data_IF_048287699953
#
_entry.id   IF_048287699953
#
_cell.length_a   1.000
_cell.length_b   1.000
_cell.length_c   1.000
_cell.angle_alpha   90.00
_cell.angle_beta   90.00
_cell.angle_gamma   90.00
#
_symmetry.space_group_name_H-M   'P 1'
#
loop_
_entity.id
_entity.type
_entity.pdbx_description
1 polymer ?
#
# COMPACT_ATOMS: atom_id res chain seq x y z
N UNK A 1 -34.16 28.21 -31.23
CA UNK A 1 -32.80 27.58 -31.16
C UNK A 1 -31.80 27.75 -29.78
N UNK A 2 -32.01 26.45 -28.75
CA UNK A 2 -31.95 26.71 -27.08
C UNK A 2 -30.01 26.12 -27.51
N UNK A 3 -29.11 27.17 -27.41
CA UNK A 3 -27.67 26.98 -27.02
C UNK A 3 -27.37 26.50 -26.21
N UNK A 4 -26.93 25.38 -26.02
CA UNK A 4 -26.46 24.30 -25.25
C UNK A 4 -25.06 25.02 -25.23
N UNK A 5 -24.85 25.30 -23.41
CA UNK A 5 -23.26 26.01 -23.21
C UNK A 5 -22.79 24.61 -22.68
N UNK A 6 -21.65 24.56 -23.31
CA UNK A 6 -20.91 22.77 -22.73
C UNK A 6 -20.10 23.80 -21.95
N UNK A 7 -20.21 23.53 -20.61
CA UNK A 7 -19.22 24.04 -19.46
C UNK A 7 -17.92 22.73 -19.75
N UNK A 8 -17.03 23.15 -20.40
CA UNK A 8 -15.93 22.76 -20.30
C UNK A 8 -14.97 22.60 -18.96
N UNK A 9 -15.32 21.75 -17.89
CA UNK A 9 -14.47 22.12 -16.95
C UNK A 9 -13.25 21.14 -17.01
N UNK A 10 -12.39 22.50 -16.85
CA UNK A 10 -10.80 21.86 -16.62
C UNK A 10 -10.60 21.40 -15.41
N UNK A 11 -10.69 20.09 -15.57
CA UNK A 11 -10.07 19.45 -14.41
C UNK A 11 -8.23 20.28 -13.77
N UNK A 12 -8.23 21.20 -13.36
CA UNK A 12 -6.69 21.31 -12.97
C UNK A 12 -6.35 20.36 -12.01
N UNK A 13 -6.20 18.95 -12.50
CA UNK A 13 -5.07 18.36 -11.65
C UNK A 13 -4.09 19.10 -10.89
N UNK A 14 -4.28 19.54 -10.10
CA UNK A 14 -3.26 19.97 -8.94
C UNK A 14 -2.43 18.64 -8.78
N UNK A 15 -1.42 18.89 -8.93
CA UNK A 15 -0.21 17.51 -8.28
C UNK A 15 -0.79 17.28 -7.02
N UNK A 16 -1.58 16.41 -6.56
CA UNK A 16 -1.66 16.35 -4.92
C UNK A 16 -0.78 14.95 -4.62
N UNK A 17 0.06 15.18 -3.72
CA UNK A 17 1.31 14.42 -3.69
C UNK A 17 0.35 13.66 -2.92
N UNK A 18 0.55 12.40 -3.09
CA UNK A 18 -0.73 11.48 -2.67
C UNK A 18 0.77 10.44 -1.32
N UNK A 19 -0.98 10.56 -0.24
CA UNK A 19 -0.62 9.95 1.23
C UNK A 19 -0.82 7.93 0.25
N UNK A 20 0.77 7.94 1.29
CA UNK A 20 0.90 6.66 0.85
C UNK A 20 0.80 6.03 2.23
N UNK A 21 -0.67 4.56 2.18
CA UNK A 21 -0.62 3.55 3.33
C UNK A 21 0.44 2.69 2.93
N UNK A 22 1.96 2.86 4.21
CA UNK A 22 3.08 1.93 3.61
C UNK A 22 2.96 0.63 5.14
N UNK A 23 3.38 -0.11 4.86
CA UNK A 23 3.11 -1.46 5.88
C UNK A 23 5.02 -1.67 5.79
N UNK A 24 6.10 -0.79 6.61
CA UNK A 24 7.33 -0.29 6.13
C UNK A 24 7.99 -1.74 6.76
N UNK A 25 8.86 -1.79 6.98
CA UNK A 25 10.17 -2.80 7.67
C UNK A 25 11.47 -3.12 7.03
N UNK A 26 12.13 -3.26 7.48
CA UNK A 26 13.93 -3.52 6.88
C UNK A 26 13.69 -3.55 5.62
N UNK A 27 13.44 -4.93 5.76
CA UNK A 27 13.58 -5.98 4.27
C UNK A 27 12.02 -6.98 4.11
N UNK A 28 11.67 -7.01 3.09
CA UNK A 28 10.40 -7.82 2.57
C UNK A 28 10.90 -9.21 2.14
N UNK A 29 12.42 -9.44 2.42
CA UNK A 29 12.92 -10.83 2.15
C UNK A 29 14.53 -11.15 3.67
N UNK A 30 13.61 -12.22 3.87
CA UNK A 30 14.74 -12.29 5.25
C UNK A 30 15.19 -14.31 5.88
N UNK A 31 16.24 -14.28 6.09
CA UNK A 31 16.55 -15.54 6.20
C UNK A 31 15.72 -16.40 7.42
N UNK A 32 16.11 -17.48 7.10
CA UNK A 32 15.45 -18.58 8.29
C UNK A 32 15.70 -18.96 9.66
N UNK A 33 16.54 -17.91 9.78
CA UNK A 33 17.15 -17.78 11.48
C UNK A 33 16.53 -16.46 11.98
N UNK A 34 15.35 -15.55 11.02
CA UNK A 34 14.99 -14.24 11.14
C UNK A 34 13.72 -15.09 12.23
N UNK A 35 13.75 -14.94 13.13
CA UNK A 35 12.26 -15.14 14.59
C UNK A 35 11.65 -13.93 14.69
N UNK A 36 11.95 -12.80 14.33
CA UNK A 36 10.96 -11.88 14.38
C UNK A 36 11.25 -10.41 13.70
N UNK A 37 10.20 -10.31 13.07
CA UNK A 37 10.04 -9.32 12.14
C UNK A 37 9.70 -7.89 12.35
N UNK A 38 9.68 -6.98 12.72
CA UNK A 38 9.50 -5.75 13.37
C UNK A 38 8.48 -5.06 11.77
N UNK A 39 7.64 -4.36 12.04
CA UNK A 39 6.50 -3.61 11.01
C UNK A 39 6.69 -2.47 11.68
N UNK A 40 6.42 -1.18 10.93
CA UNK A 40 5.85 0.11 11.48
C UNK A 40 4.86 0.62 10.04
N UNK A 41 3.35 0.67 10.65
CA UNK A 41 2.40 0.72 9.77
C UNK A 41 2.24 2.34 9.78
N UNK A 42 2.04 3.20 8.48
CA UNK A 42 1.96 4.61 8.69
C UNK A 42 1.37 4.87 7.32
N UNK A 43 0.75 6.28 7.71
CA UNK A 43 0.36 7.10 6.30
C UNK A 43 1.00 8.33 6.27
N UNK A 44 1.82 8.22 4.62
CA UNK A 44 3.02 9.32 4.70
C UNK A 44 3.47 9.68 3.49
N UNK A 45 4.69 10.57 3.46
CA UNK A 45 5.04 10.66 1.96
C UNK A 45 6.63 10.30 2.26
N UNK A 46 6.55 8.77 1.74
CA UNK A 46 7.96 8.40 1.73
C UNK A 46 8.88 8.33 0.06
N UNK A 47 8.26 8.94 -0.57
CA UNK A 47 9.40 9.80 -1.65
C UNK A 47 9.80 10.86 -1.38
N UNK A 48 9.23 11.56 -1.13
CA UNK A 48 9.18 13.12 -0.43
C UNK A 48 9.51 13.62 1.13
N UNK A 49 9.62 12.50 1.85
CA UNK A 49 9.71 12.68 3.68
C UNK A 49 8.73 14.00 3.63
N UNK A 50 7.57 13.86 3.42
CA UNK A 50 6.65 15.24 3.94
C UNK A 50 6.13 15.02 5.23
N UNK A 51 4.44 15.53 5.55
CA UNK A 51 4.30 14.94 6.72
C UNK A 51 3.71 13.91 6.92
N UNK A 52 3.23 13.33 8.11
CA UNK A 52 2.64 11.70 8.16
C UNK A 52 1.18 12.50 9.27
N UNK A 53 0.49 11.45 8.10
CA UNK A 53 -1.41 11.52 8.50
C UNK A 53 -1.46 10.84 9.86
N UNK A 54 -2.58 10.67 10.63
CA UNK A 54 -3.05 10.13 11.36
C UNK A 54 -3.95 8.93 11.03
N UNK A 55 -3.84 7.89 10.96
CA UNK A 55 -4.38 7.15 10.44
C UNK A 55 -5.80 6.72 10.95
N UNK A 56 -6.83 6.56 10.33
CA UNK A 56 -8.13 6.47 10.75
C UNK A 56 -8.77 8.21 11.52
N UNK A 57 -8.25 8.84 11.07
CA UNK A 57 -8.65 10.62 11.47
C UNK A 57 -9.54 10.91 10.63
N UNK A 58 -11.10 11.28 11.33
CA UNK A 58 -12.09 11.97 10.83
C UNK A 58 -12.10 13.19 10.61
N UNK A 59 -13.30 13.89 9.84
CA UNK A 59 -13.73 14.86 9.86
C UNK A 59 -14.04 16.16 11.06
N UNK A 60 -13.91 15.04 12.00
CA UNK A 60 -14.21 15.76 13.40
C UNK A 60 -13.49 15.72 14.49
N UNK A 61 -12.23 15.22 13.20
CA UNK A 61 -10.75 15.13 14.17
C UNK A 61 -11.01 13.25 15.13
N UNK A 62 -11.65 12.71 15.19
CA UNK A 62 -11.91 11.56 15.86
C UNK A 62 -10.57 10.48 15.24
N UNK A 63 -10.28 9.51 15.94
CA UNK A 63 -9.34 8.54 15.83
C UNK A 63 -10.79 7.08 15.72
N UNK A 64 -10.39 6.62 14.05
CA UNK A 64 -11.66 5.74 14.27
C UNK A 64 -10.85 4.62 13.63
N UNK A 65 -11.40 2.81 14.66
CA UNK A 65 -10.47 2.02 14.71
C UNK A 65 -10.25 1.80 13.91
N UNK A 66 -9.02 0.61 13.35
CA UNK A 66 -8.46 -0.01 12.21
C UNK A 66 -9.76 -1.33 11.90
N UNK A 67 -9.96 -1.16 10.76
CA UNK A 67 -10.82 -2.23 10.10
C UNK A 67 -10.40 -3.79 10.03
N UNK A 68 -9.41 -4.04 9.68
CA UNK A 68 -8.94 -5.42 9.62
C UNK A 68 -7.16 -5.37 9.18
N UNK A 69 -6.24 -6.18 9.94
CA UNK A 69 -5.15 -6.43 9.90
C UNK A 69 -5.04 -7.76 9.65
N UNK A 70 -4.41 -8.22 8.80
CA UNK A 70 -4.43 -10.22 9.08
C UNK A 70 -3.01 -10.26 8.19
N UNK A 71 -2.58 -11.61 8.88
CA UNK A 71 -1.64 -12.12 8.12
C UNK A 71 -2.01 -13.33 7.51
N UNK A 72 -1.42 -13.40 6.15
CA UNK A 72 -1.86 -15.11 5.01
C UNK A 72 -0.81 -15.55 4.84
N UNK A 73 -0.79 -17.08 5.05
CA UNK A 73 0.09 -18.22 4.86
C UNK A 73 -0.50 -19.02 4.05
N UNK A 74 -0.18 -19.70 2.62
CA UNK A 74 -1.20 -20.55 2.00
C UNK A 74 -2.67 -19.88 2.11
N UNK A 75 -3.31 -21.13 2.49
CA UNK A 75 -4.71 -20.78 2.94
C UNK A 75 -5.06 -20.26 4.77
N UNK A 76 -4.19 -20.43 5.32
CA UNK A 76 -3.73 -19.98 6.91
C UNK A 76 -4.34 -18.24 6.95
N UNK A 77 -5.46 -17.65 7.54
CA UNK A 77 -5.52 -16.48 7.88
C UNK A 77 -5.31 -16.34 9.58
N UNK A 78 -4.68 -15.51 10.02
CA UNK A 78 -4.39 -14.71 11.27
C UNK A 78 -5.09 -13.18 11.12
N UNK A 79 -5.59 -13.39 12.22
CA UNK A 79 -5.95 -11.33 12.48
C UNK A 79 -4.64 -11.18 13.68
N UNK A 80 -4.29 -10.16 12.78
CA UNK A 80 -3.58 -9.86 13.93
C UNK A 80 -3.68 -8.37 13.90
N UNK A 81 -5.01 -7.69 13.83
CA UNK A 81 -5.34 -6.22 14.74
C UNK A 81 -5.32 -6.75 15.78
N UNK A 82 -5.30 -7.59 17.13
CA UNK A 82 -5.38 -7.41 18.04
C UNK A 82 -3.57 -7.17 18.49
N UNK A 83 -3.01 -7.62 18.19
CA UNK A 83 -0.97 -7.43 18.10
C UNK A 83 -0.91 -6.09 17.57
N UNK A 84 -2.03 -5.01 17.08
CA UNK A 84 -1.20 -4.11 16.78
C UNK A 84 -0.88 -2.94 18.18
N UNK A 85 0.03 -1.79 17.87
CA UNK A 85 0.38 -1.18 18.98
C UNK A 85 0.62 0.29 18.39
N UNK A 86 -0.57 0.92 18.66
CA UNK A 86 -0.27 2.60 18.68
C UNK A 86 1.05 3.18 18.74
N UNK A 87 1.29 4.03 18.17
CA UNK A 87 2.72 4.49 17.81
C UNK A 87 2.68 5.67 17.06
N UNK A 88 3.82 6.39 17.06
CA UNK A 88 3.69 7.64 16.52
C UNK A 88 4.89 7.77 15.44
N UNK A 89 4.83 7.89 13.79
CA UNK A 89 6.15 8.18 13.01
C UNK A 89 6.24 9.22 12.54
N UNK A 90 6.95 9.89 12.09
CA UNK A 90 7.42 10.98 11.53
C UNK A 90 8.59 12.18 12.54
N UNK A 91 9.19 13.21 12.00
CA UNK A 91 10.02 14.07 12.94
C UNK A 91 9.24 14.72 13.31
N UNK A 92 10.01 15.86 14.36
CA UNK A 92 9.89 16.36 15.83
C UNK A 92 8.16 17.28 15.43
N UNK A 93 7.94 17.96 14.34
CA UNK A 93 7.15 18.53 13.53
C UNK A 93 6.06 17.99 13.38
N UNK A 94 6.02 16.66 12.39
CA UNK A 94 5.23 16.11 11.41
C UNK A 94 5.02 14.45 12.08
N UNK A 95 4.75 14.68 13.20
CA UNK A 95 4.34 13.44 14.03
C UNK A 95 2.92 13.02 13.69
N UNK A 96 2.58 11.73 12.99
CA UNK A 96 1.18 11.41 12.82
C UNK A 96 1.07 9.66 13.15
N UNK A 97 -0.23 9.62 13.98
CA UNK A 97 -0.68 8.29 14.52
C UNK A 97 -0.09 7.18 13.43
N UNK A 98 0.23 6.30 13.81
CA UNK A 98 1.09 4.74 13.41
C UNK A 98 0.71 3.78 13.89
N UNK A 99 0.66 2.58 13.77
CA UNK A 99 0.62 1.25 14.39
C UNK A 99 2.09 0.47 14.41
N UNK A 100 2.83 0.10 15.32
CA UNK A 100 3.49 -1.47 15.10
C UNK A 100 3.40 -2.56 15.34
N UNK A 101 3.91 -3.56 14.77
CA UNK A 101 3.25 -5.12 14.43
C UNK A 101 4.70 -5.94 14.39
N UNK A 102 4.89 -6.65 15.02
CA UNK A 102 5.71 -7.77 15.39
C UNK A 102 5.33 -8.89 14.91
N UNK A 103 5.87 -9.36 13.78
CA UNK A 103 5.66 -10.92 12.84
C UNK A 103 6.18 -11.82 13.80
N UNK A 104 6.08 -12.70 14.58
CA UNK A 104 6.97 -13.75 15.42
C UNK A 104 5.98 -15.04 15.43
N UNK A 105 6.80 -15.85 16.45
CA UNK A 105 6.09 -17.44 16.81
C UNK A 105 4.51 -17.12 17.11
N UNK A 106 4.38 -15.74 17.97
CA UNK A 106 2.69 -15.86 18.51
C UNK A 106 1.92 -15.20 17.57
N UNK A 107 2.29 -14.21 16.48
CA UNK A 107 1.59 -13.87 15.51
C UNK A 107 1.82 -14.48 13.91
N UNK A 108 1.94 -15.54 14.12
CA UNK A 108 1.93 -16.55 13.25
C UNK A 108 3.46 -16.65 12.17
N UNK A 109 4.62 -16.68 12.63
CA UNK A 109 5.55 -16.56 11.89
C UNK A 109 6.04 -18.17 11.88
N UNK A 110 6.12 -19.06 10.65
CA UNK A 110 6.28 -20.27 10.92
C UNK A 110 6.50 -21.36 9.81
N UNK A 111 7.72 -21.41 9.86
CA UNK A 111 8.64 -21.74 8.81
C UNK A 111 9.09 -21.39 7.66
N UNK A 112 9.51 -21.53 6.24
CA UNK A 112 9.93 -20.88 5.31
C UNK A 112 8.39 -20.72 4.39
N UNK A 113 8.77 -19.61 3.13
CA UNK A 113 7.49 -19.35 2.35
C UNK A 113 7.03 -18.04 2.39
N UNK A 114 6.20 -17.48 1.37
CA UNK A 114 5.68 -16.16 1.33
C UNK A 114 4.18 -16.32 2.60
N UNK A 115 4.80 -14.93 3.00
CA UNK A 115 3.67 -14.08 3.82
C UNK A 115 2.77 -13.11 3.39
N UNK A 116 1.92 -12.46 3.41
CA UNK A 116 0.96 -11.38 2.96
C UNK A 116 0.59 -10.89 3.92
N UNK A 117 0.82 -10.19 4.36
CA UNK A 117 0.16 -8.72 5.23
C UNK A 117 -0.35 -7.96 4.58
N UNK A 118 -1.68 -7.72 4.90
CA UNK A 118 -2.91 -6.95 4.84
C UNK A 118 -3.48 -5.65 5.41
N UNK A 119 -3.66 -4.64 5.62
CA UNK A 119 -3.66 -3.45 6.35
C UNK A 119 -4.93 -2.93 5.67
N UNK A 120 -6.28 -2.83 6.27
CA UNK A 120 -7.45 -2.16 6.37
C UNK A 120 -7.56 -1.00 7.35
N UNK A 121 -7.46 -0.08 6.46
CA UNK A 121 -7.49 1.51 8.06
C UNK A 121 -8.87 1.98 7.39
N UNK A 122 -9.55 2.65 8.87
CA UNK A 122 -10.72 3.35 8.72
C UNK A 122 -9.99 4.78 7.82
N UNK A 123 -11.12 4.91 6.95
CA UNK A 123 -10.85 6.24 6.35
C UNK A 123 -10.32 7.40 7.11
N UNK A 124 -9.62 8.38 6.19
CA UNK A 124 -9.00 9.29 6.77
C UNK A 124 -9.18 10.54 6.15
N UNK A 125 -10.27 11.51 6.52
CA UNK A 125 -10.11 12.89 5.99
C UNK A 125 -9.28 13.92 5.51
N UNK A 126 -8.74 13.94 4.59
CA UNK A 126 -7.91 14.99 3.68
C UNK A 126 -8.96 16.22 3.95
N UNK A 127 -8.40 17.17 4.41
CA UNK A 127 -9.12 18.49 4.61
C UNK A 127 -8.99 19.11 3.48
N UNK A 128 -7.56 19.54 2.68
CA UNK A 128 -7.09 20.21 1.45
C UNK A 128 -8.14 19.28 0.42
N UNK A 129 -8.86 18.55 0.24
CA UNK A 129 -9.49 17.77 -0.92
C UNK A 129 -11.01 17.68 -0.41
N UNK A 130 -11.17 18.14 0.67
CA UNK A 130 -12.83 17.40 1.19
C UNK A 130 -13.22 15.95 0.69
N UNK A 131 -12.42 15.11 1.08
CA UNK A 131 -12.70 13.11 0.95
C UNK A 131 -12.23 13.04 1.54
N UNK A 132 -12.49 11.80 1.95
CA UNK A 132 -11.99 10.63 2.84
C UNK A 132 -11.10 9.97 2.10
N UNK A 133 -10.09 9.16 1.94
CA UNK A 133 -8.85 8.76 1.47
C UNK A 133 -8.84 6.89 2.40
N UNK A 134 -8.81 6.11 1.58
CA UNK A 134 -8.67 4.72 2.41
C UNK A 134 -7.84 3.80 1.86
N UNK A 135 -6.69 3.50 2.16
CA UNK A 135 -5.60 2.85 1.07
C UNK A 135 -5.50 1.55 1.79
N UNK A 136 -6.40 0.46 0.95
CA UNK A 136 -5.62 -1.34 1.61
C UNK A 136 -4.13 -1.15 1.09
N UNK A 137 -3.59 -2.00 2.45
CA UNK A 137 -2.18 -1.79 1.82
C UNK A 137 -1.85 -3.21 2.13
N UNK A 138 -1.20 -3.37 1.21
CA UNK A 138 -0.50 -5.27 1.20
C UNK A 138 0.86 -4.67 1.19
N UNK A 139 1.37 -6.06 1.29
CA UNK A 139 3.15 -6.16 1.52
C UNK A 139 3.08 -8.52 1.48
N UNK A 140 4.21 -8.39 0.48
CA UNK A 140 4.60 -9.98 0.21
C UNK A 140 6.15 -10.25 1.07
N UNK A 141 6.32 -10.91 2.58
CA UNK A 141 7.29 -11.49 2.79
C UNK A 141 7.62 -12.54 2.25
N UNK A 142 8.87 -12.91 1.87
CA UNK A 142 9.54 -14.23 1.97
C UNK A 142 10.01 -14.41 3.22
N UNK A 143 10.60 -15.61 3.57
CA UNK A 143 11.55 -16.06 4.80
C UNK A 143 11.74 -17.35 4.34
N UNK A 144 13.14 -16.92 4.36
CA UNK A 144 13.66 -18.57 3.62
C UNK A 144 14.43 -18.63 2.31
N UNK A 145 14.57 -19.13 1.98
CA UNK A 145 15.22 -19.29 0.05
C UNK A 145 13.33 -19.38 -0.63
N UNK A 146 13.80 -18.35 -1.75
CA UNK A 146 12.88 -18.17 -3.00
C UNK A 146 12.65 -19.35 -3.15
N UNK A 147 11.57 -20.05 -2.86
CA UNK A 147 11.65 -21.33 -4.13
C UNK A 147 10.92 -20.99 -5.15
N UNK A 148 11.99 -21.57 -5.93
CA UNK A 148 11.80 -21.43 -7.73
C UNK A 148 10.70 -21.44 -8.53
N UNK A 149 9.46 -21.91 -7.22
CA UNK A 149 7.70 -22.28 -7.61
C UNK A 149 7.21 -21.05 -9.31
N UNK A 150 6.91 -21.59 -9.80
CA UNK A 150 6.60 -20.61 -10.72
C UNK A 150 5.32 -20.14 -10.32
N UNK A 151 5.24 -18.99 -10.51
CA UNK A 151 3.87 -17.74 -10.29
C UNK A 151 3.57 -17.58 -11.69
N UNK A 152 2.27 -18.58 -11.13
CA UNK A 152 1.55 -19.27 -11.74
C UNK A 152 -0.27 -18.69 -11.55
N UNK A 153 -1.04 -18.93 -12.42
CA UNK A 153 -2.83 -18.77 -12.03
C UNK A 153 -3.29 -19.43 -10.63
N UNK A 154 -2.71 -20.15 -10.04
CA UNK A 154 -2.86 -20.61 -8.88
C UNK A 154 -2.30 -19.41 -7.77
N UNK A 155 -0.94 -19.13 -7.53
CA UNK A 155 -0.46 -18.53 -7.15
C UNK A 155 -1.31 -16.66 -7.18
N UNK A 156 -1.49 -16.11 -8.42
CA UNK A 156 -1.94 -15.36 -8.48
C UNK A 156 -3.80 -15.73 -7.98
N UNK A 157 -4.49 -16.78 -8.13
CA UNK A 157 -5.30 -16.95 -7.19
C UNK A 157 -5.59 -16.87 -5.91
N UNK A 158 -4.50 -17.57 -5.28
CA UNK A 158 -4.30 -17.49 -3.60
C UNK A 158 -3.64 -16.18 -3.26
N UNK A 159 -3.10 -15.50 -4.08
CA UNK A 159 -2.48 -13.85 -3.46
C UNK A 159 -4.12 -13.00 -3.55
N UNK A 160 -4.92 -13.22 -4.18
CA UNK A 160 -6.39 -12.62 -3.76
C UNK A 160 -6.50 -12.88 -2.39
N UNK A 161 -6.49 -12.36 -1.32
CA UNK A 161 -6.46 -12.63 -0.06
C UNK A 161 -7.46 -11.69 1.06
N UNK A 162 -8.05 -11.48 0.26
CA UNK A 162 -9.27 -10.79 1.28
C UNK A 162 -10.75 -10.43 0.43
N UNK A 163 -11.75 -10.99 0.28
CA UNK A 163 -12.65 -10.71 -0.18
C UNK A 163 -13.40 -8.89 0.67
N UNK A 164 -13.53 -8.01 -0.46
CA UNK A 164 -14.25 -6.90 -0.10
C UNK A 164 -13.40 -5.45 -0.09
N UNK A 165 -12.10 -6.09 -0.57
CA UNK A 165 -11.27 -4.91 -1.07
C UNK A 165 -10.95 -4.80 -2.45
N UNK A 166 -10.41 -3.85 -2.83
CA UNK A 166 -9.93 -3.54 -3.99
C UNK A 166 -8.47 -3.93 -3.57
N UNK A 167 -7.18 -4.51 -4.64
CA UNK A 167 -5.87 -4.86 -4.64
C UNK A 167 -5.54 -5.02 -5.71
N UNK A 168 -4.23 -4.53 -5.58
CA UNK A 168 -3.37 -4.82 -6.69
C UNK A 168 -2.72 -6.37 -7.01
N UNK A 169 -2.95 -7.09 -7.81
CA UNK A 169 -2.85 -8.66 -8.12
C UNK A 169 -1.15 -8.61 -8.80
N UNK A 170 -0.41 -8.55 -8.58
CA UNK A 170 1.04 -8.65 -9.13
C UNK A 170 0.87 -10.08 -9.82
N UNK A 171 1.54 -10.25 -11.34
CA UNK A 171 1.50 -10.96 -12.31
C UNK A 171 3.28 -11.84 -12.26
N UNK A 172 3.70 -10.99 -11.97
CA UNK A 172 4.98 -11.09 -11.48
C UNK A 172 5.46 -11.91 -10.32
N UNK A 173 6.77 -12.80 -9.59
CA UNK A 173 6.33 -12.81 -8.59
C UNK A 173 7.05 -11.66 -7.30
N UNK A 174 6.76 -11.29 -6.63
CA UNK A 174 7.04 -9.83 -5.60
C UNK A 174 7.87 -10.01 -5.25
N UNK A 175 8.43 -11.39 -4.31
CA UNK A 175 8.74 -11.75 -3.57
C UNK A 175 11.09 -11.54 -4.24
N UNK A 176 10.72 -12.02 -6.05
CA UNK A 176 12.06 -12.09 -6.66
C UNK A 176 11.81 -10.94 -7.69
N UNK A 177 11.90 -9.37 -7.41
CA UNK A 177 12.24 -8.31 -7.94
C UNK A 177 13.99 -7.63 -7.96
N UNK A 178 14.32 -7.52 -9.01
CA UNK A 178 15.75 -6.87 -8.82
C UNK A 178 15.38 -5.49 -9.54
N UNK A 179 16.35 -4.73 -9.27
CA UNK A 179 16.63 -2.89 -10.03
C UNK A 179 16.68 -3.40 -11.79
N UNK A 180 15.85 -2.27 -12.28
CA UNK A 180 16.14 -2.94 -13.99
C UNK A 180 14.98 -3.68 -14.11
N UNK A 181 13.78 -4.26 -13.20
CA UNK A 181 13.51 -5.68 -13.52
C UNK A 181 11.93 -4.83 -14.34
N UNK A 182 10.90 -5.59 -15.00
CA UNK A 182 9.48 -5.04 -14.74
C UNK A 182 8.78 -5.70 -13.61
N UNK A 183 8.14 -4.79 -12.99
CA UNK A 183 6.77 -5.23 -12.49
C UNK A 183 5.73 -5.13 -13.41
N UNK A 184 4.86 -5.70 -13.18
CA UNK A 184 3.53 -6.12 -13.84
C UNK A 184 2.67 -6.46 -12.69
N UNK A 185 1.59 -5.00 -12.57
CA UNK A 185 0.23 -5.75 -11.71
C UNK A 185 -0.87 -5.58 -12.49
N UNK A 186 -1.86 -5.96 -12.07
CA UNK A 186 -3.59 -6.07 -12.35
C UNK A 186 -4.34 -5.27 -10.97
N UNK A 187 -5.10 -4.27 -11.57
CA UNK A 187 -5.87 -3.86 -10.45
C UNK A 187 -6.92 -4.26 -10.24
N UNK A 188 -7.68 -4.54 -8.90
CA UNK A 188 -8.63 -5.28 -9.26
C UNK A 188 -9.98 -4.36 -8.00
N UNK A 189 -11.28 -4.62 -8.44
CA UNK A 189 -12.23 -3.66 -7.19
C UNK A 189 -12.18 -4.86 -6.17
N UNK A 190 -13.17 -4.32 -5.01
CA UNK A 190 -13.63 -5.16 -3.61
C UNK A 190 -14.72 -6.14 -3.96
N UNK A 191 -14.78 -6.60 -5.16
CA UNK A 191 -15.70 -7.57 -6.04
C UNK A 191 -14.65 -8.20 -6.76
N UNK A 192 -13.48 -8.32 -7.26
CA UNK A 192 -12.28 -9.14 -8.29
C UNK A 192 -12.53 -8.54 -9.44
N UNK A 193 -13.49 -7.73 -9.83
CA UNK A 193 -13.17 -7.20 -11.26
C UNK A 193 -12.32 -6.59 -11.85
N UNK A 194 -11.64 -6.68 -12.89
CA UNK A 194 -10.62 -5.54 -13.56
C UNK A 194 -10.73 -3.87 -13.01
N UNK A 195 -10.30 -3.23 -12.88
CA UNK A 195 -10.32 -1.52 -13.16
C UNK A 195 -9.54 -0.88 -14.08
N UNK A 196 -10.54 -0.74 -15.23
CA UNK A 196 -10.38 -0.35 -16.73
C UNK A 196 -9.57 1.39 -16.38
N UNK A 197 -8.23 1.42 -16.98
CA UNK A 197 -7.83 2.84 -16.74
C UNK A 197 -7.70 3.42 -15.27
N UNK A 198 -7.23 2.69 -14.30
CA UNK A 198 -7.11 3.04 -13.02
C UNK A 198 -6.08 3.96 -13.00
N UNK A 199 -5.82 4.91 -12.39
CA UNK A 199 -4.60 5.94 -12.57
C UNK A 199 -3.92 4.83 -11.08
N UNK A 200 -2.65 5.19 -11.37
CA UNK A 200 -1.85 4.50 -10.40
C UNK A 200 -0.67 5.47 -10.25
N UNK A 201 -0.56 6.12 -9.00
CA UNK A 201 0.88 6.27 -7.84
C UNK A 201 1.68 5.22 -7.89
N UNK A 202 2.92 5.85 -8.34
CA UNK A 202 4.15 4.58 -7.95
C UNK A 202 5.18 6.11 -7.09
N UNK A 203 5.76 5.53 -5.49
CA UNK A 203 6.55 6.02 -4.94
C UNK A 203 7.49 4.93 -5.09
N UNK A 204 8.45 5.51 -4.55
CA UNK A 204 10.30 5.18 -4.18
C UNK A 204 10.24 5.13 -2.41
N UNK A 205 10.47 4.36 -1.67
CA UNK A 205 10.90 4.50 -0.07
C UNK A 205 11.84 5.49 -0.53
N UNK A 206 12.29 6.97 -0.12
CA UNK A 206 13.50 7.40 -0.94
C UNK A 206 14.55 7.92 0.90
N UNK A 207 13.75 7.37 1.45
CA UNK A 207 14.79 7.75 2.51
C UNK A 207 14.73 6.19 3.68
N UNK A 208 15.98 6.55 4.37
CA UNK A 208 15.93 5.21 5.66
C UNK A 208 14.79 5.60 6.70
N UNK A 209 15.01 4.10 7.26
CA UNK A 209 14.01 4.40 8.52
C UNK A 209 14.36 4.11 10.09
N UNK A 210 14.43 5.09 10.75
CA UNK A 210 15.31 5.20 11.85
C UNK A 210 14.51 5.90 13.12
N UNK A 211 14.41 4.80 14.33
CA UNK A 211 13.45 5.96 15.38
C UNK A 211 12.30 6.71 15.25
N UNK A 212 11.69 5.66 14.41
CA UNK A 212 9.94 5.51 13.58
C UNK A 212 9.96 7.00 12.77
N UNK A 213 10.93 7.07 12.43
CA UNK A 213 11.30 9.09 11.14
C UNK A 213 11.97 8.66 10.07
N UNK A 214 11.62 9.01 8.91
CA UNK A 214 12.27 9.04 7.79
C UNK A 214 13.69 10.07 8.14
N UNK A 215 14.97 9.04 7.65
CA UNK A 215 16.78 10.23 8.01
C UNK A 215 17.06 10.11 7.02
N UNK A 216 18.11 10.70 7.08
CA UNK A 216 19.16 11.24 5.77
C UNK A 216 18.81 11.54 4.65
N UNK A 217 19.34 11.68 3.48
CA UNK A 217 19.53 12.29 2.35
C UNK A 217 18.50 11.58 1.05
N UNK A 218 17.65 12.13 0.09
CA UNK A 218 17.25 11.15 -0.48
C UNK A 218 17.96 10.16 -1.41
N UNK A 219 17.39 9.08 -1.64
CA UNK A 219 18.37 8.35 -2.82
C UNK A 219 18.25 8.15 -3.88
N UNK A 220 17.23 9.36 -4.71
CA UNK A 220 16.94 9.62 -5.78
C UNK A 220 16.05 10.78 -6.44
N UNK A 221 16.19 11.09 -7.38
CA UNK A 221 15.47 12.22 -7.84
C UNK A 221 14.08 11.81 -8.25
N UNK A 222 13.63 10.66 -9.36
CA UNK A 222 13.10 10.39 -9.84
C UNK A 222 12.15 8.87 -8.66
N UNK A 223 11.87 9.57 -7.44
CA UNK A 223 10.80 8.81 -6.33
C UNK A 223 9.64 8.51 -6.51
N UNK A 224 8.88 9.56 -7.74
CA UNK A 224 7.10 9.45 -7.74
C UNK A 224 6.87 9.51 -9.16
N UNK A 225 5.67 8.79 -9.75
CA UNK A 225 5.72 8.78 -10.83
C UNK A 225 3.96 8.90 -10.92
N UNK A 226 3.50 8.97 -11.82
CA UNK A 226 1.80 8.58 -12.13
C UNK A 226 1.93 7.76 -13.49
N UNK A 227 1.04 6.84 -13.49
CA UNK A 227 1.09 5.71 -14.55
C UNK A 227 -0.41 5.66 -14.68
N UNK A 228 -0.93 4.79 -15.73
CA UNK A 228 -2.38 4.16 -15.71
C UNK A 228 -2.53 2.56 -16.53
N UNK A 229 -3.29 1.93 -15.70
CA UNK A 229 -3.82 0.74 -16.37
C UNK A 229 -4.17 0.76 -17.39
N UNK A 230 -4.45 -0.49 -18.12
CA UNK A 230 -4.84 -0.54 -19.50
C UNK A 230 -6.03 -0.78 -19.55
N UNK A 231 -7.08 -0.74 -20.77
CA UNK A 231 -8.70 -1.48 -20.78
C UNK A 231 -8.64 -2.95 -20.30
N UNK A 232 -8.05 -3.44 -19.52
CA UNK A 232 -7.87 -4.65 -18.45
C UNK A 232 -7.32 -4.43 -17.09
N UNK A 233 -7.67 -3.36 -16.92
CA UNK A 233 -6.62 -3.21 -15.19
C UNK A 233 -5.11 -3.58 -15.16
N UNK A 234 -4.52 -3.64 -16.40
CA UNK A 234 -3.15 -4.13 -16.03
C UNK A 234 -2.26 -3.15 -16.27
N UNK A 235 -0.81 -3.20 -15.34
CA UNK A 235 -0.02 -2.01 -15.62
C UNK A 235 1.51 -2.65 -15.48
N UNK A 236 2.26 -1.46 -16.06
CA UNK A 236 3.96 -2.39 -15.71
C UNK A 236 4.38 -0.85 -15.40
N UNK A 237 6.09 -1.02 -14.67
CA UNK A 237 6.51 -0.28 -13.96
C UNK A 237 7.86 -0.53 -14.22
N UNK A 238 8.90 -0.01 -14.70
CA UNK A 238 10.44 -0.38 -14.27
C UNK A 238 10.80 0.02 -12.72
N UNK A 239 11.47 -1.13 -12.07
CA UNK A 239 11.78 -0.60 -10.95
C UNK A 239 13.13 -0.31 -11.31
N UNK A 240 13.58 1.24 -11.04
CA UNK A 240 14.86 1.73 -11.58
C UNK A 240 15.80 1.79 -10.33
N UNK A 241 15.64 1.68 -8.90
CA UNK A 241 16.52 1.37 -7.71
C UNK A 241 16.22 0.15 -6.88
N UNK A 242 17.27 0.05 -6.55
CA UNK A 242 17.24 -0.84 -4.61
C UNK A 242 16.42 -0.43 -3.64
N UNK A 243 15.22 -1.33 -3.33
CA UNK A 243 14.75 -0.72 -1.99
C UNK A 243 12.93 -0.96 -2.12
N UNK A 244 12.39 -0.32 -1.37
CA UNK A 244 10.82 -0.53 -1.49
C UNK A 244 10.19 0.61 -1.98
N UNK A 245 9.30 -0.06 -3.24
CA UNK A 245 8.26 0.51 -4.29
C UNK A 245 7.09 0.51 -4.07
N UNK A 246 6.26 1.65 -3.37
CA UNK A 246 4.39 1.42 -3.65
C UNK A 246 4.20 1.62 -5.05
N UNK A 247 3.31 1.08 -4.62
CA UNK A 247 1.75 1.53 -5.77
C UNK A 247 0.15 1.58 -5.39
N UNK A 248 -0.20 2.49 -5.59
CA UNK A 248 -1.58 2.74 -5.20
C UNK A 248 -2.55 3.32 -6.77
N UNK A 249 -3.44 1.94 -6.51
CA UNK A 249 -4.63 2.48 -7.23
C UNK A 249 -5.61 3.31 -6.84
N UNK A 250 -5.84 4.80 -7.46
CA UNK A 250 -6.98 5.61 -6.64
C UNK A 250 -8.21 5.02 -6.89
N UNK A 251 -9.04 4.64 -6.53
CA UNK A 251 -10.49 4.62 -6.81
C UNK A 251 -10.63 3.30 -7.11
N UNK A 252 -9.89 2.33 -6.95
CA UNK A 252 -10.07 1.08 -7.37
C UNK A 252 -11.31 0.26 -6.22
N UNK A 253 -11.86 0.22 -5.13
CA UNK A 253 -12.82 0.03 -4.96
C UNK A 253 -14.40 0.53 -4.73
N UNK A 254 -15.32 0.11 -4.05
CA UNK A 254 -16.69 0.66 -4.68
C UNK A 254 -17.61 1.25 -3.36
N UNK A 255 -16.35 2.38 -2.53
CA UNK A 255 -17.60 2.99 -1.92
C UNK A 255 -17.38 4.38 -1.99
N UNK A 256 -18.48 4.81 -2.25
CA UNK A 256 -18.98 6.21 -3.19
C UNK A 256 -18.75 7.25 -1.91
N UNK A 257 -19.50 7.36 -0.83
CA UNK A 257 -19.21 8.28 0.37
C UNK A 257 -18.83 7.78 1.63
N UNK A 258 -18.53 8.25 2.60
CA UNK A 258 -19.20 8.02 3.94
C UNK A 258 -19.52 9.56 4.08
N UNK A 259 -20.87 8.99 5.22
CA UNK A 259 -21.53 10.32 5.09
C UNK A 259 -21.49 11.85 4.30
N UNK A 260 -21.86 11.18 2.83
CA UNK A 260 -22.00 12.08 1.82
C UNK A 260 -20.84 12.78 1.54
N UNK A 261 -19.49 12.51 2.35
CA UNK A 261 -18.16 13.35 1.22
C UNK A 261 -17.52 11.60 1.04
N UNK A 262 -17.01 11.95 0.13
CA UNK A 262 -16.58 11.26 -1.46
C UNK A 262 -15.08 10.22 -1.03
N UNK A 263 -15.31 8.92 -1.38
CA UNK A 263 -14.18 8.18 -0.63
C UNK A 263 -13.39 8.23 -1.75
N UNK A 264 -12.29 8.71 -2.20
CA UNK A 264 -11.15 7.22 -2.65
C UNK A 264 -10.93 6.39 -1.72
N UNK A 265 -11.38 4.95 -2.44
CA UNK A 265 -11.02 3.34 -1.70
C UNK A 265 -9.89 3.00 -2.88
N UNK A 266 -8.65 3.28 -2.38
CA UNK A 266 -7.63 2.81 -2.85
C UNK A 266 -7.24 0.91 -2.76
N UNK A 267 -5.93 0.76 -3.64
CA UNK A 267 -5.40 -0.59 -3.34
C UNK A 267 -3.91 -0.12 -3.65
N UNK A 268 -3.05 -0.62 -2.51
CA UNK A 268 -1.48 -0.24 -1.83
C UNK A 268 -1.14 -1.17 -2.08
N UNK A 269 0.08 -1.63 -3.68
CA UNK A 269 1.00 -2.87 -3.03
C UNK A 269 2.61 -2.34 -2.97
N UNK A 270 3.53 -2.72 -1.81
CA UNK A 270 4.44 -2.54 -1.16
C UNK A 270 5.28 -3.74 -2.43
N UNK A 271 6.21 -4.02 -2.80
CA UNK A 271 7.68 -4.45 -3.20
C UNK A 271 8.88 -4.20 -2.65
N UNK A 272 9.45 -5.22 -2.80
CA UNK A 272 10.95 -4.89 -2.60
C UNK A 272 12.31 -5.76 -3.75
N UNK A 273 12.82 -4.60 -4.32
CA UNK A 273 13.61 -4.71 -5.83
C UNK A 273 15.01 -4.82 -4.98
N UNK A 274 16.09 -5.84 -5.20
CA UNK A 274 17.13 -5.81 -4.17
C UNK A 274 18.30 -5.81 -6.02
#
# INVERSE_FOLDING_TARGET
MKKTLILLSFILSSVSFSHFQMINTKSLNVGMNTTSIPFEIVFTHPASNGHTMNIGKDKSGDINDVVSFIVKKGDKIIDAKPYLVKSKFGNANNKGLSYKFTLDKTTGLKGSGTYVLIFNPAPYYEESEDIYIKQVAKVYLQRGEIETEKWNEKAIKTVKAVKGVPEIIPFVNPTKLYKGQIFTGMVVDDWGNPVPNAEIEVEFRNYEVKNSSFVGNPKTRNAENVIFADANGMFSYVLTEKGQWGFAALGAGNIDDVDGIEVSYDAVLWVESK
#
